data_IF_704809065629
#
_entry.id   IF_704809065629
#
_cell.length_a   1.000
_cell.length_b   1.000
_cell.length_c   1.000
_cell.angle_alpha   90.00
_cell.angle_beta   90.00
_cell.angle_gamma   90.00
#
_symmetry.space_group_name_H-M   'P 1'
#
loop_
_entity.id
_entity.type
_entity.pdbx_description
1 polymer ?
#
# COMPACT_ATOMS: atom_id res chain seq x y z
N UNK A 1 47.90 -23.66 -16.50
CA UNK A 1 47.09 -23.18 -16.75
C UNK A 1 46.23 -22.66 -15.30
N UNK A 2 46.62 -21.42 -14.62
CA UNK A 2 45.74 -21.25 -13.58
C UNK A 2 45.85 -19.59 -13.74
N UNK A 3 44.33 -19.18 -13.63
CA UNK A 3 43.62 -18.22 -14.17
C UNK A 3 43.75 -17.24 -12.67
N UNK A 4 44.52 -16.67 -12.07
CA UNK A 4 44.21 -15.47 -10.82
C UNK A 4 43.49 -14.25 -11.09
N UNK A 5 42.41 -14.15 -11.22
CA UNK A 5 41.42 -13.51 -11.43
C UNK A 5 41.50 -12.02 -9.93
N UNK A 6 41.20 -11.29 -10.33
CA UNK A 6 40.64 -10.43 -9.44
C UNK A 6 41.21 -9.94 -8.18
N UNK A 7 42.01 -8.51 -8.44
CA UNK A 7 42.36 -7.85 -7.13
C UNK A 7 41.15 -6.95 -7.00
N UNK A 8 40.95 -6.25 -5.79
CA UNK A 8 40.24 -5.07 -5.89
C UNK A 8 38.70 -4.94 -4.84
N UNK A 9 38.41 -5.60 -3.89
CA UNK A 9 37.27 -4.98 -3.68
C UNK A 9 38.02 -5.17 -1.60
N UNK A 10 38.61 -4.61 -1.17
CA UNK A 10 38.89 -3.87 0.54
C UNK A 10 38.32 -3.15 0.99
N UNK A 11 36.99 -2.16 0.76
CA UNK A 11 35.72 -1.46 0.96
C UNK A 11 34.81 -2.18 1.36
N UNK A 12 34.34 -3.20 2.16
CA UNK A 12 33.30 -3.69 2.82
C UNK A 12 33.33 -4.67 3.92
N UNK A 13 33.56 -4.32 4.94
CA UNK A 13 33.74 -5.08 6.07
C UNK A 13 32.87 -5.03 7.01
N UNK A 14 32.24 -3.74 7.07
CA UNK A 14 31.35 -3.64 8.41
C UNK A 14 29.44 -3.99 8.17
N UNK A 15 29.67 -4.81 7.25
CA UNK A 15 28.12 -5.30 7.16
C UNK A 15 28.06 -6.95 7.08
N UNK A 16 29.69 -7.62 7.20
CA UNK A 16 29.83 -8.98 7.00
C UNK A 16 28.66 -9.53 8.26
N UNK A 17 28.14 -10.71 8.10
CA UNK A 17 27.38 -11.56 9.33
C UNK A 17 28.25 -12.33 10.44
N UNK A 18 27.81 -12.33 11.28
CA UNK A 18 28.41 -13.15 12.11
C UNK A 18 28.07 -14.41 11.70
N UNK A 19 29.60 -14.92 12.21
CA UNK A 19 29.25 -16.75 12.02
C UNK A 19 28.23 -17.49 12.22
N UNK A 20 27.57 -18.34 11.58
CA UNK A 20 26.38 -18.67 11.84
C UNK A 20 25.54 -19.35 10.77
N UNK A 21 24.75 -20.42 10.68
CA UNK A 21 23.70 -20.90 9.61
C UNK A 21 22.99 -19.47 9.32
N UNK A 22 23.02 -19.55 7.92
CA UNK A 22 21.80 -18.64 6.97
C UNK A 22 21.12 -19.07 6.12
N UNK A 23 20.40 -19.11 5.22
CA UNK A 23 19.29 -19.36 4.32
C UNK A 23 20.47 -19.04 3.23
N UNK A 24 20.09 -19.98 1.91
CA UNK A 24 20.67 -19.68 0.77
C UNK A 24 19.95 -18.89 0.04
N UNK A 25 20.47 -17.76 -0.50
CA UNK A 25 19.35 -16.54 -1.59
C UNK A 25 18.39 -17.65 -2.61
N UNK A 26 19.12 -18.84 -3.11
CA UNK A 26 19.05 -19.38 -4.51
C UNK A 26 18.10 -20.94 -4.19
N UNK A 27 18.27 -21.14 -2.52
CA UNK A 27 17.69 -22.37 -2.06
C UNK A 27 16.79 -22.04 -0.79
N UNK A 28 15.63 -21.50 -0.55
CA UNK A 28 15.30 -21.13 0.70
C UNK A 28 14.94 -22.44 2.16
N UNK A 29 15.62 -23.76 1.04
CA UNK A 29 15.36 -24.88 2.20
C UNK A 29 16.74 -25.07 2.76
N UNK A 30 17.68 -24.29 2.09
CA UNK A 30 18.97 -25.01 2.65
C UNK A 30 19.51 -24.17 3.62
N UNK A 31 20.13 -24.07 4.64
CA UNK A 31 21.29 -23.47 5.33
C UNK A 31 22.77 -23.92 4.69
N UNK A 32 23.21 -22.62 4.81
CA UNK A 32 24.65 -22.56 4.27
C UNK A 32 25.50 -22.37 5.66
N UNK A 33 26.12 -22.71 5.94
CA UNK A 33 27.18 -21.88 7.37
C UNK A 33 28.32 -20.74 6.79
N UNK A 34 28.28 -19.91 7.59
CA UNK A 34 29.21 -18.72 7.62
C UNK A 34 30.12 -18.46 8.68
N UNK A 35 31.17 -18.86 7.94
CA UNK A 35 32.50 -19.03 9.55
C UNK A 35 33.20 -17.51 10.31
N UNK A 36 32.57 -16.62 9.30
CA UNK A 36 32.79 -15.23 9.66
C UNK A 36 33.72 -14.75 8.86
N UNK A 37 34.09 -15.62 7.56
CA UNK A 37 35.05 -14.74 6.28
C UNK A 37 34.70 -15.40 5.41
N UNK A 38 34.23 -16.96 5.01
CA UNK A 38 33.63 -17.04 3.65
C UNK A 38 32.36 -18.05 4.02
N UNK A 39 31.51 -18.25 3.08
CA UNK A 39 30.48 -19.41 3.27
C UNK A 39 31.07 -20.70 3.36
N UNK A 40 30.92 -21.63 4.02
CA UNK A 40 31.27 -22.59 3.71
C UNK A 40 30.65 -23.99 2.76
N UNK A 41 31.01 -24.70 2.41
CA UNK A 41 30.17 -26.23 2.07
C UNK A 41 29.82 -27.18 3.18
N UNK A 42 29.48 -26.45 4.03
CA UNK A 42 28.42 -27.22 5.07
C UNK A 42 26.85 -26.70 4.49
N UNK A 43 26.46 -27.65 4.70
CA UNK A 43 24.80 -27.95 4.42
C UNK A 43 23.70 -28.53 5.32
N UNK A 44 23.21 -27.81 5.64
CA UNK A 44 21.87 -28.47 6.51
C UNK A 44 20.56 -28.01 5.42
N UNK A 45 20.01 -29.19 5.13
CA UNK A 45 18.63 -29.06 5.11
C UNK A 45 17.39 -28.58 6.18
N UNK A 46 17.10 -27.80 6.18
CA UNK A 46 15.63 -27.67 6.85
C UNK A 46 14.38 -28.94 6.92
N UNK A 47 14.74 -29.56 7.53
CA UNK A 47 14.15 -30.73 8.03
C UNK A 47 12.84 -30.61 7.38
N UNK A 48 12.36 -31.39 6.52
CA UNK A 48 10.41 -31.24 6.04
C UNK A 48 9.93 -31.44 7.15
N UNK A 49 9.82 -31.69 8.42
CA UNK A 49 9.29 -31.55 9.53
C UNK A 49 8.74 -30.08 9.72
N UNK A 50 10.24 -29.60 10.20
CA UNK A 50 10.14 -27.98 9.98
C UNK A 50 8.94 -27.22 8.98
N UNK A 51 8.93 -27.86 7.86
CA UNK A 51 8.43 -26.95 6.88
C UNK A 51 7.08 -27.55 7.55
N UNK A 52 6.67 -28.45 7.22
CA UNK A 52 5.43 -29.27 7.37
C UNK A 52 4.92 -28.77 8.45
N UNK A 53 5.50 -27.95 9.93
CA UNK A 53 4.85 -27.00 10.95
C UNK A 53 4.72 -25.79 10.63
N UNK A 54 5.50 -25.23 9.84
CA UNK A 54 5.51 -23.77 9.36
C UNK A 54 4.25 -23.47 8.69
N UNK A 55 4.14 -24.30 7.74
CA UNK A 55 2.81 -24.62 6.42
C UNK A 55 1.69 -24.97 7.34
N UNK A 56 1.56 -25.50 8.31
CA UNK A 56 0.66 -25.71 9.18
C UNK A 56 0.29 -24.36 9.88
N UNK A 57 0.97 -23.97 10.41
CA UNK A 57 0.60 -22.41 11.04
C UNK A 57 0.43 -21.19 10.38
N UNK A 58 0.84 -21.31 8.75
CA UNK A 58 1.12 -20.26 8.02
C UNK A 58 -0.60 -20.47 7.08
N UNK A 59 -1.26 -21.59 7.65
CA UNK A 59 -2.52 -22.29 7.23
C UNK A 59 -3.45 -21.96 8.77
N UNK A 60 -3.10 -22.26 9.58
CA UNK A 60 -4.03 -21.56 10.73
C UNK A 60 -4.19 -20.26 10.62
N UNK A 61 -3.27 -19.70 10.47
CA UNK A 61 -3.31 -18.05 10.18
C UNK A 61 -3.80 -17.42 9.46
N UNK A 62 -4.02 -18.29 8.09
CA UNK A 62 -4.81 -18.04 7.10
C UNK A 62 -6.30 -17.99 7.76
N UNK A 63 -6.81 -19.16 8.07
CA UNK A 63 -7.80 -19.81 8.85
C UNK A 63 -8.64 -18.10 9.76
N UNK A 64 -7.75 -18.25 10.88
CA UNK A 64 -8.03 -17.06 11.53
C UNK A 64 -8.35 -15.59 10.59
N UNK A 65 -7.37 -15.35 9.97
CA UNK A 65 -7.56 -14.20 9.37
C UNK A 65 -8.78 -14.04 8.64
N UNK A 66 -9.55 -15.21 7.67
CA UNK A 66 -10.42 -15.64 6.97
C UNK A 66 -11.27 -15.40 7.74
N UNK A 67 -11.43 -16.14 9.00
CA UNK A 67 -12.49 -16.08 9.96
C UNK A 67 -12.98 -14.42 10.48
N UNK A 68 -11.91 -13.73 10.52
CA UNK A 68 -11.88 -12.36 10.81
C UNK A 68 -12.68 -11.18 10.21
N UNK A 69 -12.25 -11.57 8.55
CA UNK A 69 -12.61 -11.01 7.33
C UNK A 69 -14.30 -11.40 7.29
N UNK A 70 -14.53 -12.12 7.76
CA UNK A 70 -15.91 -13.28 7.62
C UNK A 70 -16.88 -12.33 9.00
N UNK A 71 -16.25 -12.36 9.85
CA UNK A 71 -17.41 -11.23 11.04
C UNK A 71 -17.03 -9.73 10.39
N UNK A 72 -16.16 -9.26 10.39
CA UNK A 72 -16.26 -7.85 9.88
C UNK A 72 -17.34 -7.55 8.58
N UNK A 73 -17.32 -8.43 7.69
CA UNK A 73 -18.12 -8.43 6.73
C UNK A 73 -19.92 -8.49 6.80
N UNK A 74 -19.73 -9.41 8.41
CA UNK A 74 -21.40 -9.49 8.80
C UNK A 74 -21.39 -8.14 9.65
N UNK A 75 -20.81 -7.74 10.10
CA UNK A 75 -20.84 -6.20 10.97
C UNK A 75 -20.95 -5.38 10.55
N UNK A 76 -20.47 -5.21 8.98
CA UNK A 76 -20.93 -3.85 7.38
C UNK A 76 -22.35 -4.06 6.88
N UNK A 77 -22.45 -5.73 6.95
CA UNK A 77 -23.63 -5.41 6.23
C UNK A 77 -24.79 -5.53 7.35
N UNK A 78 -24.41 -5.88 8.48
CA UNK A 78 -25.53 -5.31 9.66
C UNK A 78 -25.82 -3.56 9.57
N UNK A 79 -24.86 -3.16 10.10
CA UNK A 79 -24.45 -1.96 9.59
C UNK A 79 -25.41 -1.14 8.58
N UNK A 80 -25.29 -1.35 7.42
CA UNK A 80 -26.04 -1.06 5.90
C UNK A 80 -27.21 -1.29 5.86
N UNK A 81 -27.73 -2.97 6.48
CA UNK A 81 -29.75 -3.10 7.00
C UNK A 81 -30.16 -2.45 7.94
N UNK A 82 -29.32 -1.72 9.01
CA UNK A 82 -29.82 -0.85 9.95
C UNK A 82 -30.11 0.82 9.52
N UNK A 83 -29.01 1.28 8.50
CA UNK A 83 -29.70 2.51 7.85
C UNK A 83 -30.68 2.33 6.86
N UNK A 84 -30.46 1.41 6.53
CA UNK A 84 -31.52 1.08 5.19
C UNK A 84 -32.73 0.58 5.69
N UNK A 85 -33.31 0.19 6.64
CA UNK A 85 -34.44 0.40 7.79
C UNK A 85 -34.44 1.78 8.43
N UNK A 86 -33.66 2.93 8.76
CA UNK A 86 -33.75 4.31 9.17
C UNK A 86 -34.19 5.07 7.86
N UNK A 87 -34.12 4.80 6.82
CA UNK A 87 -34.14 4.97 5.57
C UNK A 87 -35.64 5.01 5.18
N UNK A 88 -36.31 3.63 5.23
CA UNK A 88 -37.27 3.44 5.21
C UNK A 88 -38.25 3.68 6.46
N UNK A 89 -38.15 4.05 7.63
CA UNK A 89 -39.03 4.57 8.35
C UNK A 89 -39.31 6.42 8.31
N UNK A 90 -38.26 6.88 7.64
CA UNK A 90 -38.08 8.41 7.30
C UNK A 90 -38.93 8.52 6.39
N UNK A 91 -38.78 7.81 4.85
CA UNK A 91 -39.88 7.66 4.27
C UNK A 91 -41.37 6.80 4.20
N UNK A 92 -41.82 6.55 5.11
CA UNK A 92 -42.89 6.35 5.82
C UNK A 92 -43.48 7.12 6.38
N UNK A 93 -42.97 8.27 6.62
CA UNK A 93 -43.42 9.11 7.69
C UNK A 93 -43.46 10.24 6.36
N UNK A 94 -42.75 10.68 5.97
CA UNK A 94 -42.88 11.64 4.71
C UNK A 94 -44.51 11.39 4.08
N UNK A 95 -44.74 9.54 3.66
CA UNK A 95 -45.41 9.33 3.07
C UNK A 95 -46.66 9.59 3.83
N UNK A 96 -46.98 9.04 4.90
CA UNK A 96 -47.55 9.78 6.28
C UNK A 96 -48.37 11.30 6.29
N UNK A 97 -47.30 11.95 5.87
CA UNK A 97 -47.73 13.56 5.91
C UNK A 97 -48.29 13.93 4.72
N UNK A 98 -47.84 13.62 3.40
CA UNK A 98 -48.48 13.67 2.54
C UNK A 98 -49.76 13.26 2.25
N UNK A 99 -50.32 11.81 2.41
CA UNK A 99 -51.46 11.48 2.88
C UNK A 99 -52.38 12.45 3.69
N UNK A 100 -51.84 13.01 4.79
CA UNK A 100 -52.48 13.31 5.76
C UNK A 100 -52.98 14.94 5.25
N UNK A 101 -52.09 15.46 4.18
CA UNK A 101 -52.23 17.18 3.92
C UNK A 101 -53.65 16.43 2.62
N UNK A 102 -53.36 15.68 2.18
CA UNK A 102 -54.59 15.23 0.87
C UNK A 102 -56.00 14.87 1.82
N UNK A 103 -55.28 14.39 2.65
CA UNK A 103 -57.28 13.63 3.43
C UNK A 103 -57.80 15.13 4.12
N UNK A 104 -56.40 16.50 4.64
CA UNK A 104 -57.28 17.51 5.26
C UNK A 104 -57.75 18.87 4.12
N UNK A 105 -57.67 18.63 2.76
CA UNK A 105 -58.24 19.60 1.62
C UNK A 105 -59.25 18.61 0.83
N UNK A 106 -60.46 18.15 1.86
CA UNK A 106 -62.10 18.42 1.32
C UNK A 106 -62.60 19.37 0.57
N UNK A 107 -62.45 20.81 1.62
CA UNK A 107 -63.23 22.04 1.16
C UNK A 107 -62.26 22.69 -0.20
N UNK A 108 -61.53 22.28 -0.66
CA UNK A 108 -61.10 22.87 -2.41
C UNK A 108 -62.39 22.07 -3.73
N UNK A 109 -63.53 21.58 -2.96
CA UNK A 109 -64.29 21.92 -3.83
C UNK A 109 -64.63 23.10 -5.16
N UNK A 110 -64.50 22.80 -6.54
CA UNK A 110 -64.19 23.85 -7.10
C UNK A 110 -63.04 24.54 -7.64
N UNK A 111 -62.16 23.83 -8.02
CA UNK A 111 -61.34 23.77 -9.41
C UNK A 111 -61.41 23.04 -10.16
N UNK A 112 -62.10 23.44 -11.35
CA UNK A 112 -62.31 22.66 -12.36
C UNK A 112 -60.85 21.54 -12.80
N UNK A 113 -61.57 20.76 -13.59
CA UNK A 113 -60.47 19.31 -13.76
C UNK A 113 -59.64 20.04 -14.73
N UNK A 114 -58.50 21.41 -14.77
CA UNK A 114 -57.59 21.01 -16.01
C UNK A 114 -57.11 19.94 -16.44
N UNK A 115 -57.79 19.11 -17.25
CA UNK A 115 -57.02 17.93 -18.20
C UNK A 115 -55.86 18.51 -18.48
N UNK A 116 -54.72 18.37 -17.84
CA UNK A 116 -52.84 19.06 -18.52
C UNK A 116 -53.28 17.36 -19.24
N UNK A 117 -53.47 17.69 -20.84
CA UNK A 117 -53.10 16.83 -21.86
C UNK A 117 -51.68 16.75 -21.95
N UNK A 118 -50.89 15.58 -21.01
CA UNK A 118 -49.60 15.19 -21.29
C UNK A 118 -49.60 15.21 -22.78
N UNK A 119 -48.76 16.77 -23.79
CA UNK A 119 -48.43 16.14 -24.78
C UNK A 119 -47.90 14.59 -25.09
N UNK A 120 -48.51 13.70 -26.04
CA UNK A 120 -48.09 12.57 -26.26
C UNK A 120 -46.69 12.73 -26.29
N UNK A 121 -45.68 12.09 -25.81
CA UNK A 121 -44.16 11.82 -25.88
C UNK A 121 -44.06 11.30 -27.17
N UNK A 122 -43.60 11.81 -28.21
CA UNK A 122 -43.34 10.90 -29.41
C UNK A 122 -42.38 9.73 -28.51
N UNK A 123 -43.19 8.69 -29.56
CA UNK A 123 -42.13 7.31 -28.75
C UNK A 123 -40.93 7.59 -29.02
N UNK A 124 -40.12 6.79 -27.74
CA UNK A 124 -38.69 7.46 -28.13
C UNK A 124 -38.18 6.03 -29.54
N UNK A 125 -37.90 6.60 -30.60
CA UNK A 125 -37.23 6.38 -31.97
C UNK A 125 -36.41 4.65 -31.30
N UNK A 126 -36.31 3.88 -31.29
CA UNK A 126 -35.19 2.96 -31.42
C UNK A 126 -34.48 3.46 -32.72
N UNK A 127 -33.42 4.27 -32.57
CA UNK A 127 -32.88 4.21 -33.48
C UNK A 127 -30.91 4.33 -32.97
N UNK A 128 -30.56 3.59 -33.45
CA UNK A 128 -28.60 3.55 -32.98
C UNK A 128 -28.61 3.17 -32.02
N UNK A 129 -28.60 1.81 -31.49
CA UNK A 129 -27.42 1.31 -30.88
C UNK A 129 -26.36 1.52 -31.37
N UNK A 130 -25.52 2.01 -30.29
CA UNK A 130 -24.37 2.63 -30.63
C UNK A 130 -23.43 1.79 -30.93
N UNK A 131 -22.64 1.98 -31.78
CA UNK A 131 -21.69 1.12 -31.91
C UNK A 131 -20.90 1.19 -31.10
N UNK A 132 -20.79 0.15 -30.29
CA UNK A 132 -19.60 -0.29 -29.05
C UNK A 132 -18.33 0.13 -29.33
N UNK A 133 -17.92 1.30 -28.87
CA UNK A 133 -16.46 1.57 -29.47
C UNK A 133 -15.27 0.29 -29.02
N UNK A 134 -14.56 0.21 -30.03
CA UNK A 134 -13.90 -1.15 -30.02
C UNK A 134 -13.07 -0.61 -28.80
N UNK A 135 -13.07 -0.59 -27.56
CA UNK A 135 -12.40 -0.68 -26.65
C UNK A 135 -11.20 -1.56 -26.82
N UNK A 136 -10.53 -1.42 -27.89
CA UNK A 136 -9.09 -1.45 -27.73
C UNK A 136 -8.55 -1.66 -26.79
N UNK A 137 -8.74 -2.14 -25.69
CA UNK A 137 -7.92 -2.78 -24.66
C UNK A 137 -6.73 -2.86 -24.96
N UNK A 138 -6.35 -1.78 -25.39
CA UNK A 138 -4.56 -1.48 -25.31
C UNK A 138 -4.45 -1.49 -23.83
N UNK A 139 -4.25 -2.88 -23.76
CA UNK A 139 -3.12 -3.55 -22.49
C UNK A 139 -2.13 -2.70 -22.69
N UNK A 140 -2.35 -1.78 -21.39
CA UNK A 140 -1.45 -0.96 -21.28
C UNK A 140 0.07 -2.06 -20.47
N UNK A 141 0.79 -2.35 -21.92
CA UNK A 141 2.24 -2.93 -21.77
C UNK A 141 2.72 -1.92 -20.62
N UNK A 142 2.29 -2.14 -19.91
CA UNK A 142 3.35 -1.51 -18.92
C UNK A 142 4.52 -2.10 -19.52
N UNK A 143 5.39 -1.25 -20.50
CA UNK A 143 6.74 -1.15 -20.76
C UNK A 143 7.23 -1.60 -19.64
N UNK A 144 8.12 -2.73 -19.06
CA UNK A 144 9.43 -2.63 -19.04
C UNK A 144 10.08 -1.87 -19.45
N UNK A 145 9.95 -0.68 -19.51
CA UNK A 145 11.10 0.20 -18.55
C UNK A 145 12.48 -0.77 -18.60
N UNK A 146 13.42 -0.95 -19.76
CA UNK A 146 14.50 -1.73 -19.31
C UNK A 146 14.85 -1.52 -17.74
N UNK A 147 14.83 -2.66 -17.05
CA UNK A 147 15.91 -2.67 -15.57
C UNK A 147 17.22 -2.32 -15.87
N UNK A 148 17.23 -0.98 -15.89
CA UNK A 148 18.41 -0.12 -16.67
C UNK A 148 18.77 0.75 -16.29
N UNK A 149 17.77 1.24 -14.88
CA UNK A 149 19.21 1.42 -14.10
C UNK A 149 19.19 1.10 -12.81
N UNK A 150 20.27 0.39 -12.79
CA UNK A 150 21.71 1.06 -12.20
C UNK A 150 21.61 2.50 -11.76
N UNK A 151 20.34 2.79 -11.12
CA UNK A 151 20.74 3.69 -10.37
C UNK A 151 21.82 3.28 -9.29
N UNK A 152 23.26 3.18 -9.75
CA UNK A 152 23.95 3.47 -8.78
C UNK A 152 23.79 4.81 -7.60
N UNK A 153 24.47 4.47 -6.16
CA UNK A 153 23.51 4.97 -5.30
C UNK A 153 24.25 6.91 -5.42
N UNK A 154 24.10 7.29 -6.72
CA UNK A 154 24.37 9.12 -7.01
C UNK A 154 23.25 9.41 -6.59
N UNK A 155 23.29 9.95 -4.88
CA UNK A 155 22.97 11.09 -4.99
C UNK A 155 22.08 11.84 -4.80
N UNK A 156 20.56 11.22 -4.21
CA UNK A 156 19.42 11.46 -4.26
C UNK A 156 19.20 12.73 -3.20
N UNK A 157 19.04 13.41 -3.79
CA UNK A 157 18.39 14.93 -3.21
C UNK A 157 17.62 14.39 -1.63
N UNK A 158 17.64 15.27 -1.06
CA UNK A 158 17.43 15.04 -0.13
C UNK A 158 15.71 15.66 0.17
N UNK A 159 14.72 14.82 0.45
CA UNK A 159 13.77 14.36 -0.25
C UNK A 159 12.59 13.40 0.23
N UNK A 160 11.13 13.41 -0.51
CA UNK A 160 10.03 12.38 -0.32
C UNK A 160 10.23 11.44 -1.46
N UNK A 161 10.70 10.17 -0.71
CA UNK A 161 10.48 9.34 -1.89
C UNK A 161 9.80 7.76 -1.63
N UNK A 162 8.97 7.08 -2.30
CA UNK A 162 8.76 6.08 -2.47
C UNK A 162 9.53 5.32 -1.88
N UNK A 163 8.43 4.27 -0.22
CA UNK A 163 9.00 3.73 0.66
C UNK A 163 10.02 1.76 -0.61
N UNK A 164 10.78 1.86 -0.27
CA UNK A 164 10.95 0.64 -1.00
C UNK A 164 10.94 -0.58 -0.51
N UNK A 165 10.50 -0.53 1.02
CA UNK A 165 9.53 -1.67 0.94
C UNK A 165 8.12 -2.19 0.42
N UNK A 166 7.68 -1.32 -0.03
CA UNK A 166 6.92 -1.56 -1.44
C UNK A 166 5.15 -1.22 -0.58
N UNK A 167 5.76 -0.13 1.19
CA UNK A 167 4.13 0.15 1.33
C UNK A 167 3.53 1.79 0.59
N UNK A 168 2.60 1.91 0.73
CA UNK A 168 1.69 2.85 -0.10
C UNK A 168 1.83 4.18 0.93
N UNK A 169 3.42 4.37 1.09
CA UNK A 169 3.74 5.51 1.91
C UNK A 169 4.75 6.38 1.09
N UNK A 170 5.64 7.43 1.08
CA UNK A 170 6.72 8.00 0.84
C UNK A 170 7.48 7.87 2.45
N UNK A 171 9.10 7.52 2.57
CA UNK A 171 10.13 7.70 3.44
C UNK A 171 10.98 8.79 2.94
N UNK A 172 11.80 9.68 4.23
CA UNK A 172 11.99 10.79 3.78
C UNK A 172 13.72 10.24 3.28
N UNK A 173 14.17 10.64 2.63
CA UNK A 173 15.98 10.49 2.12
C UNK A 173 16.48 11.97 2.88
N UNK A 174 17.83 12.08 3.58
CA UNK A 174 18.22 12.45 4.00
C UNK A 174 19.48 13.36 3.27
N UNK A 175 19.74 12.41 2.23
CA UNK A 175 20.66 12.90 1.28
C UNK A 175 21.79 11.65 1.31
N UNK A 176 21.54 11.05 2.22
CA UNK A 176 22.76 9.51 2.72
C UNK A 176 22.17 8.40 2.93
N UNK A 177 21.14 8.81 3.62
CA UNK A 177 20.12 7.20 4.24
C UNK A 177 18.66 7.46 4.01
N UNK A 178 17.91 6.36 4.51
CA UNK A 178 16.34 6.68 4.62
C UNK A 178 16.33 7.13 6.19
N UNK A 179 15.43 7.63 6.80
CA UNK A 179 15.15 8.25 7.91
C UNK A 179 13.38 7.15 8.38
N UNK A 180 13.19 7.31 9.70
CA UNK A 180 12.01 6.74 10.12
C UNK A 180 11.22 8.02 9.54
N UNK A 181 11.27 8.91 8.99
CA UNK A 181 9.74 9.59 9.08
C UNK A 181 9.05 9.08 7.99
N UNK A 182 7.86 8.34 8.02
CA UNK A 182 7.12 8.47 7.12
C UNK A 182 5.28 9.11 6.74
N UNK A 183 4.98 8.99 5.38
CA UNK A 183 3.84 9.86 4.99
C UNK A 183 2.93 9.08 4.28
N UNK A 184 2.06 9.30 4.56
CA UNK A 184 1.07 8.71 3.80
C UNK A 184 0.89 8.84 2.27
N UNK A 185 0.68 8.51 1.65
CA UNK A 185 0.74 8.57 0.08
C UNK A 185 -0.53 9.81 0.44
N UNK A 186 -0.55 10.76 -0.34
CA UNK A 186 -1.47 11.68 -0.41
C UNK A 186 -2.82 10.79 -1.34
N UNK A 187 -4.21 10.50 -0.93
CA UNK A 187 -4.89 9.88 -1.67
C UNK A 187 -5.19 10.73 -3.40
N UNK A 188 -5.32 9.57 -4.08
CA UNK A 188 -4.82 10.00 -5.56
C UNK A 188 -6.27 11.34 -6.35
N UNK A 189 -6.06 12.14 -6.27
CA UNK A 189 -6.87 13.47 -7.00
C UNK A 189 -6.66 15.04 -5.97
N UNK A 190 -5.69 14.85 -5.32
CA UNK A 190 -5.12 16.02 -4.48
C UNK A 190 -3.95 16.31 -5.13
N UNK A 191 -3.44 17.67 -6.13
CA UNK A 191 -2.21 18.32 -6.28
C UNK A 191 -1.33 18.18 -5.11
N UNK A 192 -0.45 17.44 -5.00
CA UNK A 192 0.54 17.64 -3.83
C UNK A 192 1.58 19.13 -4.48
N UNK A 193 1.05 19.87 -3.97
CA UNK A 193 2.61 20.75 -4.13
C UNK A 193 4.03 20.24 -3.25
N UNK A 194 4.81 20.05 -4.10
CA UNK A 194 5.91 19.70 -3.64
C UNK A 194 6.16 20.92 -2.85
N UNK A 195 6.44 20.27 -1.27
CA UNK A 195 7.06 21.15 0.17
C UNK A 195 8.32 21.65 -0.74
N UNK A 196 8.62 23.44 -0.74
CA UNK A 196 9.29 23.73 -0.73
C UNK A 196 11.05 23.08 0.30
N UNK A 197 12.02 23.22 -0.41
CA UNK A 197 13.23 22.58 0.70
C UNK A 197 13.29 23.27 1.78
N UNK A 198 12.58 22.75 2.89
CA UNK A 198 12.69 23.15 4.17
C UNK A 198 14.00 22.43 5.12
N UNK A 199 14.94 23.74 4.59
CA UNK A 199 16.15 24.16 5.10
C UNK A 199 16.69 23.73 6.50
N UNK A 200 16.17 22.58 6.79
CA UNK A 200 16.21 22.08 8.69
C UNK A 200 17.29 22.76 8.69
N UNK A 201 17.33 23.43 9.50
CA UNK A 201 18.00 24.39 9.98
C UNK A 201 19.41 23.86 10.40
N UNK A 202 20.44 23.92 9.79
CA UNK A 202 22.10 23.85 10.33
C UNK A 202 22.33 24.18 12.09
N UNK A 203 21.71 22.77 12.66
CA UNK A 203 22.06 22.78 13.70
C UNK A 203 23.10 21.73 14.35
N UNK A 204 24.47 22.97 14.71
CA UNK A 204 25.48 22.77 15.10
C UNK A 204 26.63 21.59 15.24
N UNK A 205 27.56 21.93 14.82
CA UNK A 205 28.56 21.30 14.86
C UNK A 205 28.75 21.03 16.59
N UNK A 206 28.45 19.62 16.66
CA UNK A 206 29.36 18.78 17.88
C UNK A 206 30.97 18.97 17.63
N UNK A 207 31.19 19.77 18.39
CA UNK A 207 32.63 20.23 18.83
C UNK A 207 33.38 18.67 19.66
N UNK A 208 33.78 18.00 18.50
CA UNK A 208 34.27 16.45 18.52
C UNK A 208 35.57 17.31 19.59
N UNK A 209 35.41 17.33 20.55
CA UNK A 209 36.67 17.51 21.15
C UNK A 209 37.84 16.17 21.27
N UNK A 210 39.33 16.93 20.95
CA UNK A 210 39.91 15.54 20.82
C UNK A 210 40.05 14.45 22.57
N UNK A 211 40.17 13.25 21.48
CA UNK A 211 39.98 12.26 22.86
C UNK A 211 41.34 11.88 23.57
N UNK A 212 41.55 12.64 24.46
CA UNK A 212 43.15 12.58 25.26
C UNK A 212 43.57 11.38 25.12
N UNK A 213 44.20 10.38 24.76
CA UNK A 213 44.99 9.01 24.98
C UNK A 213 45.98 9.13 25.46
N UNK A 214 46.22 8.34 27.24
CA UNK A 214 47.54 8.26 27.76
C UNK A 214 47.69 9.25 29.02
N UNK A 215 47.57 8.70 30.45
CA UNK A 215 48.60 8.56 31.29
C UNK A 215 48.66 7.43 32.34
N UNK A 216 48.32 6.06 32.69
CA UNK A 216 50.24 5.83 33.88
C UNK A 216 49.60 6.25 34.96
N UNK A 217 50.25 4.84 35.73
CA UNK A 217 50.49 4.33 36.97
C UNK A 217 49.83 5.41 38.02
N UNK A 218 49.66 4.44 39.58
CA UNK A 218 50.39 4.25 40.44
C UNK A 218 49.66 3.11 41.33
#
# INVERSE_FOLDING_TARGET
>A
MARTSGGGMAKQISDQPSAGWYVTPDDDTVLRYWNGHTWTSEERSIDQRSKRTIRQADKAAAKTLAAEAAARARELAAAIAVEAQKSAAAASILAAEVAAETQAQPDRMMIVPVTVTVPAMPAPSVAAEPAQPDVVVTSNEVALAPAGHDRTSGELDAGWHPDPMGALQLRWWDGARWTNETMALPAPGVPVTAAAPMTHGRAIARDNGPNEPDQVAR
#
